data_IF_895787131841
#
_entry.id   IF_895787131841
#
_cell.length_a   1.000
_cell.length_b   1.000
_cell.length_c   1.000
_cell.angle_alpha   90.00
_cell.angle_beta   90.00
_cell.angle_gamma   90.00
#
_symmetry.space_group_name_H-M   'P 1'
#
loop_
_entity.id
_entity.type
_entity.pdbx_description
1 polymer ?
#
# COMPACT_ATOMS: atom_id res chain seq x y z
N UNK A 1 -5.09 14.16 -17.25
CA UNK A 1 -5.75 13.99 -15.57
C UNK A 1 -4.93 13.48 -14.94
N UNK A 2 -4.14 13.68 -13.96
CA UNK A 2 -3.46 12.90 -13.00
C UNK A 2 -4.50 12.40 -11.78
N UNK A 3 -4.75 11.11 -11.65
CA UNK A 3 -5.03 10.76 -10.67
C UNK A 3 -4.37 10.16 -9.53
N UNK A 4 -4.03 10.58 -8.33
CA UNK A 4 -3.69 9.36 -7.66
C UNK A 4 -4.68 7.95 -7.95
N UNK A 5 -3.56 6.78 -7.63
CA UNK A 5 -4.52 5.54 -7.70
C UNK A 5 -5.23 5.27 -6.66
N UNK A 6 -4.84 5.97 -5.44
CA UNK A 6 -6.17 5.93 -4.22
C UNK A 6 -7.16 6.20 -4.40
N UNK A 7 -7.43 7.81 -5.36
CA UNK A 7 -8.76 8.08 -5.15
C UNK A 7 -8.82 7.35 -6.44
N UNK A 8 -8.72 7.20 -7.48
CA UNK A 8 -8.89 6.06 -8.57
C UNK A 8 -10.04 5.28 -7.88
N UNK A 9 -9.07 4.18 -7.00
CA UNK A 9 -9.59 2.84 -6.72
C UNK A 9 -11.04 2.91 -5.65
N UNK A 10 -10.73 4.36 -5.08
CA UNK A 10 -11.97 4.61 -4.23
C UNK A 10 -13.51 5.44 -4.99
N UNK A 11 -12.85 6.26 -6.13
CA UNK A 11 -14.09 7.09 -6.87
C UNK A 11 -14.71 6.42 -7.91
N UNK A 12 -13.66 5.49 -8.21
CA UNK A 12 -14.04 5.07 -9.66
C UNK A 12 -14.43 3.10 -10.04
N UNK A 13 -13.45 2.66 -9.31
CA UNK A 13 -13.67 1.30 -9.34
C UNK A 13 -14.58 0.60 -8.44
N UNK A 14 -15.25 1.35 -7.11
CA UNK A 14 -15.86 1.02 -6.17
C UNK A 14 -17.34 1.69 -6.62
N UNK A 15 -17.36 2.22 -7.26
CA UNK A 15 -18.87 2.97 -7.94
C UNK A 15 -19.01 2.16 -9.35
N UNK A 16 -18.06 2.03 -10.09
CA UNK A 16 -18.54 0.84 -11.40
C UNK A 16 -18.84 0.14 -10.84
N UNK A 17 -18.57 -0.85 -9.70
CA UNK A 17 -18.74 -2.40 -9.14
C UNK A 17 -20.41 -2.45 -8.59
N UNK A 18 -20.68 -1.08 -8.17
CA UNK A 18 -22.22 -0.63 -7.34
C UNK A 18 -23.07 -0.39 -8.49
N UNK A 19 -22.93 -0.84 -9.89
CA UNK A 19 -23.70 0.06 -10.97
C UNK A 19 -24.17 1.44 -10.96
N UNK A 20 -23.03 2.64 -10.11
CA UNK A 20 -23.83 3.86 -9.64
C UNK A 20 -23.42 4.54 -10.88
N UNK A 21 -24.64 4.91 -11.60
CA UNK A 21 -24.48 5.94 -13.04
C UNK A 21 -23.98 7.19 -12.29
N UNK A 22 -23.74 7.67 -11.38
CA UNK A 22 -23.67 8.77 -10.65
C UNK A 22 -21.73 8.93 -11.25
N UNK A 23 -21.12 8.12 -11.53
CA UNK A 23 -19.91 8.22 -11.46
C UNK A 23 -19.08 8.97 -12.84
N UNK A 24 -18.92 9.60 -12.11
CA UNK A 24 -17.64 11.16 -13.05
C UNK A 24 -16.69 10.24 -14.43
N UNK A 25 -16.39 8.92 -14.00
CA UNK A 25 -15.32 8.33 -15.19
C UNK A 25 -16.10 6.89 -15.32
N UNK A 26 -16.72 6.77 -16.57
CA UNK A 26 -16.82 5.46 -17.55
C UNK A 26 -15.83 4.56 -18.09
N UNK A 27 -15.66 3.62 -18.10
CA UNK A 27 -14.75 2.52 -18.36
C UNK A 27 -14.30 3.42 -19.73
N UNK A 28 -12.73 3.08 -19.51
CA UNK A 28 -11.86 3.48 -20.88
C UNK A 28 -11.15 2.46 -21.80
N UNK A 29 -10.86 2.76 -22.58
CA UNK A 29 -10.43 2.06 -23.80
C UNK A 29 -8.65 1.72 -23.33
N UNK A 30 -8.11 2.44 -22.29
CA UNK A 30 -6.73 2.52 -22.38
C UNK A 30 -6.46 3.47 -20.82
N UNK A 31 -6.05 2.71 -19.97
CA UNK A 31 -5.06 3.00 -18.89
C UNK A 31 -3.64 3.45 -18.99
N UNK A 32 -3.19 4.46 -18.40
CA UNK A 32 -1.54 4.62 -18.19
C UNK A 32 -1.62 4.41 -16.38
N UNK A 33 -0.60 3.14 -16.22
CA UNK A 33 -0.14 3.44 -14.52
C UNK A 33 1.49 3.72 -14.71
N UNK A 34 1.30 5.37 -14.25
CA UNK A 34 2.89 5.34 -13.75
C UNK A 34 3.11 4.76 -12.59
N UNK A 35 4.84 4.80 -12.22
CA UNK A 35 5.59 4.32 -10.94
C UNK A 35 4.33 2.85 -10.60
N UNK A 36 4.09 2.21 -11.97
CA UNK A 36 3.93 1.14 -11.94
C UNK A 36 4.22 -0.29 -10.78
N UNK A 37 5.38 -0.11 -10.76
CA UNK A 37 5.88 -1.67 -9.45
C UNK A 37 5.66 -0.97 -8.05
N UNK A 38 4.75 0.18 -8.07
CA UNK A 38 4.35 0.58 -6.55
C UNK A 38 2.46 -0.12 -6.52
N UNK A 39 1.86 -0.39 -7.85
CA UNK A 39 0.74 -1.21 -7.42
C UNK A 39 -0.03 -1.88 -6.72
N UNK A 40 1.13 -3.11 -6.80
CA UNK A 40 0.31 -4.34 -5.91
C UNK A 40 0.41 -4.30 -4.41
N UNK A 41 1.21 -2.81 -3.70
CA UNK A 41 1.52 -2.51 -2.48
C UNK A 41 0.12 -1.37 -2.24
N UNK A 42 -0.25 -0.61 -3.51
CA UNK A 42 -1.52 0.34 -3.19
C UNK A 42 -2.63 -0.30 -3.16
N UNK A 43 -2.46 -1.24 -4.30
CA UNK A 43 -4.26 -1.98 -4.30
C UNK A 43 -4.28 -2.97 -3.52
N UNK A 44 -3.29 -3.49 -2.72
CA UNK A 44 -3.69 -4.59 -1.64
C UNK A 44 -4.08 -3.93 -0.27
N UNK A 45 -3.43 -2.97 -0.10
CA UNK A 45 -3.43 -1.79 1.14
C UNK A 45 -5.29 -1.00 1.07
N UNK A 46 -5.89 -0.74 0.18
CA UNK A 46 -6.80 0.05 -0.22
C UNK A 46 -7.84 -0.85 0.13
N UNK A 47 -7.73 -2.18 -0.14
CA UNK A 47 -8.89 -3.47 0.17
C UNK A 47 -8.43 -4.33 1.05
N UNK A 48 -8.00 -3.54 2.43
CA UNK A 48 -8.06 -3.73 3.79
C UNK A 48 -8.97 -4.01 4.34
N UNK A 49 -10.31 -4.70 4.38
CA UNK A 49 -11.31 -4.28 5.32
C UNK A 49 -11.16 -4.08 6.69
N UNK A 50 -11.48 -3.53 7.73
CA UNK A 50 -11.68 -3.47 8.99
C UNK A 50 -13.45 -3.81 9.26
N UNK A 51 -13.11 -4.75 10.92
CA UNK A 51 -14.20 -4.74 11.32
C UNK A 51 -13.69 -4.46 13.28
N UNK A 52 -14.62 -3.34 13.72
CA UNK A 52 -14.45 -2.81 14.94
C UNK A 52 -14.97 -3.47 15.55
N UNK A 53 -15.45 -3.44 17.09
CA UNK A 53 -16.63 -3.71 18.23
C UNK A 53 -17.61 -2.54 17.80
N UNK A 54 -17.68 -1.41 17.72
CA UNK A 54 -18.28 0.18 17.07
C UNK A 54 -19.14 -0.16 16.19
N UNK A 55 -18.72 -1.52 15.18
CA UNK A 55 -19.90 -1.41 13.99
C UNK A 55 -21.01 -1.91 14.20
N UNK A 56 -21.29 -2.54 15.40
CA UNK A 56 -22.65 -3.13 15.60
C UNK A 56 -23.28 -1.73 15.97
N UNK A 57 -23.00 -0.45 16.48
CA UNK A 57 -23.90 0.26 16.46
C UNK A 57 -24.32 0.92 15.44
N UNK A 58 -23.58 0.96 14.58
CA UNK A 58 -24.23 1.05 12.98
C UNK A 58 -25.05 0.20 12.58
N UNK A 59 -24.75 -0.90 13.05
CA UNK A 59 -25.31 -1.74 12.34
C UNK A 59 -27.24 -2.05 12.89
N UNK A 60 -26.86 -1.54 14.42
CA UNK A 60 -28.52 -1.25 15.53
C UNK A 60 -29.20 -0.30 14.94
N UNK A 61 -28.69 1.14 14.54
CA UNK A 61 -28.92 2.46 14.41
C UNK A 61 -29.67 1.81 12.64
N UNK A 62 -29.24 1.19 11.60
CA UNK A 62 -29.86 0.82 10.56
C UNK A 62 -31.25 0.07 10.85
N UNK A 63 -30.87 -1.25 11.76
CA UNK A 63 -31.92 -1.89 12.04
C UNK A 63 -33.05 -1.39 12.89
N UNK A 64 -32.96 -0.55 13.65
CA UNK A 64 -34.48 0.41 14.46
C UNK A 64 -34.77 1.15 13.14
N UNK A 65 -34.64 1.86 12.19
CA UNK A 65 -35.26 2.01 11.00
C UNK A 65 -36.01 1.64 10.35
N UNK A 66 -35.85 -0.29 10.84
CA UNK A 66 -37.09 -0.84 9.81
C UNK A 66 -38.45 -0.92 10.07
N UNK A 67 -38.33 0.00 11.35
CA UNK A 67 -39.86 -0.26 12.06
C UNK A 67 -40.89 0.59 11.36
N UNK A 68 -40.15 1.92 11.02
CA UNK A 68 -40.21 2.80 10.99
C UNK A 68 -41.03 3.48 9.19
N UNK A 69 -40.13 2.75 8.29
CA UNK A 69 -40.42 2.54 6.81
C UNK A 69 -41.84 2.21 6.64
N UNK A 70 -41.93 1.23 7.27
CA UNK A 70 -43.30 0.54 6.90
C UNK A 70 -44.55 1.27 6.74
N UNK A 71 -44.48 2.72 7.69
CA UNK A 71 -45.41 3.48 8.70
C UNK A 71 -45.41 4.72 7.84
N UNK A 72 -44.43 5.12 6.80
CA UNK A 72 -45.00 6.38 5.77
C UNK A 72 -44.76 6.52 4.34
N UNK A 73 -44.49 5.25 3.83
CA UNK A 73 -44.35 4.68 2.29
C UNK A 73 -45.85 4.44 1.42
N UNK A 74 -46.83 4.05 2.65
CA UNK A 74 -47.65 3.61 1.68
C UNK A 74 -49.63 4.14 2.73
N UNK A 75 -49.22 4.97 3.05
CA UNK A 75 -50.38 5.68 3.48
C UNK A 75 -51.24 6.32 2.33
N UNK A 76 -51.03 5.95 0.88
CA UNK A 76 -51.61 6.54 -0.17
C UNK A 76 -52.26 5.35 -0.87
N UNK A 77 -51.66 3.78 -0.76
CA UNK A 77 -52.20 2.92 -1.34
C UNK A 77 -52.64 1.73 -0.48
N UNK A 78 -54.53 1.34 0.09
CA UNK A 78 -54.50 0.29 0.43
C UNK A 78 -54.87 -0.91 -0.48
N UNK A 79 -54.03 -1.89 -0.98
CA UNK A 79 -53.82 -3.18 -0.97
C UNK A 79 -52.39 -3.63 -1.40
N UNK A 80 -51.78 -4.74 -0.80
CA UNK A 80 -50.63 -5.66 -0.93
C UNK A 80 -50.23 -5.36 0.48
N UNK A 81 -50.73 -5.96 1.53
CA UNK A 81 -49.84 -5.20 2.50
C UNK A 81 -49.27 -7.08 3.30
N UNK A 82 -49.63 -7.68 2.31
CA UNK A 82 -48.95 -9.60 2.98
C UNK A 82 -47.90 -9.61 2.79
N UNK A 83 -47.64 -9.27 1.36
CA UNK A 83 -46.61 -9.74 0.70
C UNK A 83 -44.98 -8.89 1.53
N UNK A 84 -45.16 -8.38 1.55
CA UNK A 84 -43.67 -7.21 1.95
C UNK A 84 -43.38 -7.11 3.40
N UNK A 85 -44.66 -7.96 4.44
CA UNK A 85 -44.24 -8.37 5.71
C UNK A 85 -43.36 -9.47 5.78
N UNK A 86 -43.14 -10.45 4.85
CA UNK A 86 -43.09 -11.68 4.70
C UNK A 86 -41.27 -11.55 4.84
N UNK A 87 -40.61 -10.55 3.94
CA UNK A 87 -39.51 -10.24 3.73
C UNK A 87 -38.43 -9.65 4.62
N UNK A 88 -38.69 -8.72 5.20
CA UNK A 88 -38.06 -8.43 6.56
C UNK A 88 -38.31 -8.67 7.49
N UNK A 89 -38.87 -9.99 8.14
CA UNK A 89 -38.92 -10.68 9.45
C UNK A 89 -38.00 -11.71 9.75
N UNK A 90 -36.48 -11.89 9.22
CA UNK A 90 -35.82 -12.39 8.99
C UNK A 90 -34.94 -12.32 10.03
N UNK A 91 -34.58 -10.98 10.84
CA UNK A 91 -33.34 -10.66 11.35
C UNK A 91 -34.05 -9.76 12.84
N UNK A 92 -34.24 -10.93 14.19
CA UNK A 92 -34.37 -9.94 15.13
C UNK A 92 -33.66 -8.82 15.21
N UNK A 93 -33.45 -7.69 16.40
CA UNK A 93 -31.97 -7.64 17.43
C UNK A 93 -31.96 -8.56 18.17
N UNK A 94 -31.83 -9.49 18.78
CA UNK A 94 -31.32 -10.45 19.79
C UNK A 94 -30.47 -11.17 19.05
N UNK A 95 -31.15 -11.67 17.63
CA UNK A 95 -29.96 -12.16 16.61
C UNK A 95 -28.92 -11.68 16.18
N UNK A 96 -29.01 -10.43 15.72
CA UNK A 96 -27.82 -9.38 15.49
C UNK A 96 -27.03 -9.53 16.25
N UNK A 97 -27.51 -9.29 17.86
CA UNK A 97 -26.29 -8.96 19.05
C UNK A 97 -25.56 -10.41 19.16
N UNK A 98 -26.40 -11.42 18.86
CA UNK A 98 -25.72 -12.82 18.97
C UNK A 98 -24.58 -13.35 18.17
N UNK A 99 -25.31 -12.79 16.51
CA UNK A 99 -24.35 -13.21 15.87
C UNK A 99 -23.02 -12.55 15.91
N UNK A 100 -23.27 -10.97 15.92
CA UNK A 100 -22.42 -10.10 15.85
C UNK A 100 -21.36 -10.56 17.11
N UNK A 101 -21.60 -10.95 18.68
CA UNK A 101 -20.76 -11.46 19.31
C UNK A 101 -20.06 -12.59 18.61
N UNK A 102 -20.60 -13.77 18.21
CA UNK A 102 -19.79 -14.60 17.81
C UNK A 102 -18.86 -14.45 16.78
N UNK A 103 -19.24 -13.43 16.31
CA UNK A 103 -18.02 -12.90 14.55
C UNK A 103 -17.16 -12.24 15.40
N UNK A 104 -17.45 -11.36 16.20
CA UNK A 104 -16.52 -10.49 17.04
C UNK A 104 -15.55 -10.88 17.78
N UNK A 105 -15.54 -12.09 18.75
CA UNK A 105 -15.25 -13.31 19.37
C UNK A 105 -14.39 -13.79 18.46
N UNK A 106 -14.94 -14.65 17.44
CA UNK A 106 -14.17 -15.85 16.96
C UNK A 106 -12.88 -14.68 16.24
N UNK A 107 -13.30 -13.19 15.59
CA UNK A 107 -12.74 -12.73 14.80
C UNK A 107 -10.94 -12.33 15.63
N UNK A 108 -11.31 -11.61 16.96
CA UNK A 108 -10.73 -11.24 17.93
C UNK A 108 -9.41 -12.29 18.24
N UNK A 109 -9.68 -13.12 18.50
CA UNK A 109 -8.93 -14.45 18.83
C UNK A 109 -8.23 -14.74 17.98
N UNK A 110 -6.94 -14.51 18.27
CA UNK A 110 -5.73 -14.82 17.63
C UNK A 110 -5.21 -16.52 16.99
N UNK A 111 -5.63 -17.36 17.77
CA UNK A 111 -5.43 -18.55 17.75
C UNK A 111 -7.19 -19.40 16.75
N UNK A 112 -8.13 -18.38 16.22
CA UNK A 112 -9.22 -19.11 16.04
C UNK A 112 -8.78 -19.93 14.63
N UNK A 113 -9.29 -21.01 14.69
CA UNK A 113 -8.78 -21.72 13.42
C UNK A 113 -9.29 -21.28 11.79
N UNK A 114 -9.03 -21.24 11.04
CA UNK A 114 -9.05 -20.91 9.72
C UNK A 114 -10.67 -21.40 8.62
N UNK A 115 -11.28 -22.22 9.87
CA UNK A 115 -12.42 -22.72 9.19
C UNK A 115 -13.32 -21.37 10.22
N UNK A 116 -12.83 -21.71 11.32
CA UNK A 116 -13.97 -20.59 12.41
C UNK A 116 -13.75 -19.63 12.06
N UNK A 117 -12.27 -18.39 11.61
CA UNK A 117 -12.54 -17.51 10.91
C UNK A 117 -13.11 -17.56 9.42
N UNK A 118 -13.59 -18.34 8.51
CA UNK A 118 -14.22 -18.28 7.31
C UNK A 118 -15.93 -18.24 7.78
N UNK A 119 -15.78 -19.00 8.55
CA UNK A 119 -17.39 -19.06 8.78
C UNK A 119 -17.78 -17.00 9.27
N UNK A 120 -17.06 -17.13 10.11
CA UNK A 120 -17.18 -15.68 10.91
C UNK A 120 -17.27 -14.83 9.74
N UNK A 121 -16.37 -14.63 8.73
CA UNK A 121 -16.36 -14.06 7.65
C UNK A 121 -17.53 -13.91 6.76
N UNK A 122 -18.12 -15.33 6.93
CA UNK A 122 -19.17 -15.72 5.61
C UNK A 122 -20.14 -15.03 6.48
N UNK A 123 -20.42 -15.27 7.45
CA UNK A 123 -21.65 -14.66 8.87
C UNK A 123 -21.73 -13.29 8.25
N UNK A 124 -20.10 -12.59 8.87
CA UNK A 124 -20.87 -11.22 8.56
C UNK A 124 -21.16 -10.41 6.87
N UNK A 125 -20.01 -10.94 5.85
CA UNK A 125 -20.80 -10.75 4.67
C UNK A 125 -22.44 -10.76 4.76
N UNK A 126 -22.85 -12.00 5.34
CA UNK A 126 -24.81 -11.77 5.08
C UNK A 126 -25.47 -11.17 5.66
N UNK A 127 -24.76 -10.39 6.49
CA UNK A 127 -25.26 -9.77 8.12
C UNK A 127 -25.49 -8.43 6.81
N UNK A 128 -24.18 -8.02 6.50
CA UNK A 128 -24.10 -7.05 5.52
C UNK A 128 -24.84 -6.85 4.57
N UNK A 129 -25.25 -7.77 3.95
CA UNK A 129 -26.00 -8.26 2.56
C UNK A 129 -27.55 -7.93 3.11
N UNK A 130 -28.32 -8.47 4.67
CA UNK A 130 -29.31 -8.13 4.89
C UNK A 130 -29.96 -6.55 4.67
N UNK A 131 -28.56 -5.58 4.81
CA UNK A 131 -28.98 -4.76 5.24
C UNK A 131 -29.20 -3.62 3.93
N UNK A 132 -28.90 -3.88 2.56
CA UNK A 132 -28.61 -3.38 1.48
C UNK A 132 -29.96 -2.91 1.30
N UNK A 133 -31.45 -3.22 1.31
CA UNK A 133 -32.22 -2.81 0.79
C UNK A 133 -32.87 -1.83 1.47
N UNK A 134 -32.48 -2.18 3.11
CA UNK A 134 -32.65 -1.22 4.02
C UNK A 134 -31.68 0.25 4.01
N UNK A 135 -30.66 0.41 3.76
CA UNK A 135 -29.64 1.55 3.19
C UNK A 135 -30.67 2.02 1.96
N UNK A 136 -30.95 1.61 1.45
CA UNK A 136 -31.46 2.02 -0.44
C UNK A 136 -32.67 3.14 0.27
N UNK A 137 -33.50 2.19 0.77
CA UNK A 137 -35.15 2.56 1.53
C UNK A 137 -34.60 4.15 2.46
N UNK A 138 -33.62 4.38 3.03
CA UNK A 138 -32.76 5.15 4.23
C UNK A 138 -32.80 6.41 3.39
N UNK A 139 -31.28 5.79 2.28
CA UNK A 139 -31.19 7.31 1.28
C UNK A 139 -32.17 7.68 0.67
N UNK A 140 -33.29 7.04 -0.12
CA UNK A 140 -34.34 7.72 -0.98
C UNK A 140 -34.89 8.43 -0.27
N UNK A 141 -35.85 7.83 1.37
CA UNK A 141 -36.35 8.82 2.61
C UNK A 141 -35.75 10.14 2.89
N UNK A 142 -34.41 10.14 2.97
CA UNK A 142 -33.27 11.13 3.40
C UNK A 142 -33.20 12.76 2.23
N UNK A 143 -33.54 11.94 1.13
CA UNK A 143 -32.95 12.32 -0.67
C UNK A 143 -34.56 12.84 -0.72
N UNK A 144 -35.11 12.70 -0.40
CA UNK A 144 -36.69 13.05 -1.06
C UNK A 144 -37.24 14.26 0.39
N UNK A 145 -36.72 13.33 1.25
CA UNK A 145 -36.79 15.23 2.34
C UNK A 145 -35.80 16.02 2.39
N UNK A 146 -34.96 16.43 1.64
CA UNK A 146 -33.98 16.97 1.50
C UNK A 146 -34.36 18.18 0.77
N UNK A 147 -34.86 16.91 -0.49
CA UNK A 147 -34.61 17.89 -2.38
C UNK A 147 -36.31 18.16 -2.57
N UNK A 148 -36.77 17.51 -1.92
CA UNK A 148 -38.78 17.54 -2.14
C UNK A 148 -38.78 18.71 -1.27
N UNK A 149 -38.76 18.09 -0.31
CA UNK A 149 -39.45 19.19 0.93
C UNK A 149 -38.82 20.01 1.35
N UNK A 150 -37.71 20.22 1.42
CA UNK A 150 -36.68 21.17 1.28
C UNK A 150 -36.70 21.63 3.34
N UNK A 151 -36.31 20.18 3.61
CA UNK A 151 -36.30 20.39 5.31
C UNK A 151 -34.91 20.25 5.50
N UNK A 152 -34.70 20.84 6.78
CA UNK A 152 -33.79 20.57 7.63
C UNK A 152 -33.68 19.14 8.19
N UNK A 153 -32.41 18.27 8.24
CA UNK A 153 -32.27 17.32 9.18
C UNK A 153 -32.19 17.43 10.48
N UNK A 154 -33.07 16.17 11.10
CA UNK A 154 -32.58 16.09 12.68
C UNK A 154 -31.63 15.18 12.81
N UNK A 155 -31.26 15.31 14.10
CA UNK A 155 -30.32 14.51 14.89
C UNK A 155 -30.23 13.15 14.18
N UNK A 156 -31.46 12.61 14.68
CA UNK A 156 -31.59 11.05 14.02
C UNK A 156 -31.10 10.87 12.31
N UNK A 157 -32.15 12.28 11.70
CA UNK A 157 -31.75 11.83 10.22
C UNK A 157 -30.01 11.88 10.18
N UNK A 158 -29.50 12.74 10.91
CA UNK A 158 -27.90 12.42 10.90
C UNK A 158 -27.62 11.43 11.02
N UNK A 159 -27.96 10.72 11.90
CA UNK A 159 -27.25 9.27 12.38
C UNK A 159 -27.53 8.40 11.74
N UNK A 160 -28.56 8.25 11.22
CA UNK A 160 -28.86 7.46 9.62
C UNK A 160 -28.23 7.81 8.68
N UNK A 161 -27.83 9.12 8.26
CA UNK A 161 -27.43 9.30 7.12
C UNK A 161 -25.95 9.06 7.62
N UNK A 162 -25.28 9.01 8.84
CA UNK A 162 -23.93 8.62 9.05
C UNK A 162 -23.47 6.79 9.18
N UNK A 163 -24.65 6.01 9.68
CA UNK A 163 -24.77 5.00 9.24
C UNK A 163 -24.83 4.33 7.97
N UNK A 164 -25.65 4.86 7.08
CA UNK A 164 -25.99 4.91 5.48
C UNK A 164 -24.39 5.06 4.86
N UNK A 165 -23.36 5.77 5.44
CA UNK A 165 -22.35 6.20 4.81
C UNK A 165 -21.20 5.49 5.21
N UNK A 166 -21.00 4.60 6.63
CA UNK A 166 -20.29 3.95 6.94
C UNK A 166 -20.30 2.55 6.36
N UNK A 167 -21.63 2.05 5.82
CA UNK A 167 -22.48 0.90 5.12
C UNK A 167 -21.78 0.96 3.59
N UNK A 168 -21.99 1.90 3.46
CA UNK A 168 -21.42 2.23 1.93
C UNK A 168 -20.16 2.16 1.78
N UNK A 169 -19.38 2.22 2.73
CA UNK A 169 -17.89 2.37 2.88
C UNK A 169 -17.79 0.81 3.27
N UNK A 170 -18.23 0.27 4.16
CA UNK A 170 -17.98 -0.81 4.54
C UNK A 170 -18.29 -2.08 3.46
N UNK A 171 -19.62 -2.16 2.56
CA UNK A 171 -19.53 -2.89 1.25
C UNK A 171 -18.97 -2.33 0.65
N UNK A 172 -18.10 -1.61 0.20
CA UNK A 172 -17.15 -0.98 -1.25
C UNK A 172 -15.74 -2.25 -1.23
N UNK A 173 -16.03 -2.38 0.05
CA UNK A 173 -14.44 -2.96 0.35
C UNK A 173 -14.50 -4.67 1.07
N UNK A 174 -15.78 -4.95 1.27
CA UNK A 174 -16.10 -6.17 2.22
C UNK A 174 -16.67 -6.90 1.09
N UNK A 175 -17.50 -6.75 0.22
CA UNK A 175 -17.64 -7.63 -1.21
C UNK A 175 -16.64 -7.92 -1.66
N UNK A 176 -15.59 -6.90 -2.14
CA UNK A 176 -14.41 -7.74 -3.00
C UNK A 176 -13.46 -8.50 -2.11
N UNK A 177 -13.63 -8.12 -0.73
CA UNK A 177 -12.60 -9.04 0.16
C UNK A 177 -12.86 -10.02 0.12
N UNK A 178 -14.85 -10.58 0.12
CA UNK A 178 -15.49 -11.74 0.28
C UNK A 178 -15.43 -12.72 -1.09
N UNK A 179 -15.43 -11.66 -2.10
CA UNK A 179 -15.17 -12.67 -3.79
C UNK A 179 -13.48 -12.80 -3.57
N UNK A 180 -12.81 -12.61 -3.26
CA UNK A 180 -10.89 -12.85 -2.71
C UNK A 180 -10.86 -14.10 -2.01
N UNK A 181 -11.91 -14.21 -0.74
CA UNK A 181 -11.74 -15.43 0.21
C UNK A 181 -12.40 -16.32 -0.99
N UNK A 182 -13.68 -16.39 -1.49
CA UNK A 182 -14.19 -17.62 -1.99
C UNK A 182 -13.06 -17.80 -3.14
N UNK A 183 -12.18 -17.14 -4.07
CA UNK A 183 -12.02 -17.19 -5.29
C UNK A 183 -10.30 -18.09 -4.89
N UNK A 184 -9.30 -17.01 -4.32
CA UNK A 184 -7.93 -17.45 -3.32
C UNK A 184 -8.28 -19.00 -2.56
N UNK A 185 -9.26 -18.27 -1.74
CA UNK A 185 -9.27 -19.24 -0.56
C UNK A 185 -8.40 -18.51 1.00
N UNK A 186 -9.35 -18.74 1.90
CA UNK A 186 -8.85 -18.09 3.43
C UNK A 186 -7.36 -18.49 3.78
N UNK A 187 -7.10 -19.49 3.56
CA UNK A 187 -5.34 -19.37 3.86
C UNK A 187 -4.51 -18.28 3.16
N UNK A 188 -4.76 -17.70 2.04
CA UNK A 188 -4.39 -16.61 1.27
C UNK A 188 -4.57 -14.86 1.85
N UNK A 189 -5.46 -15.53 3.24
CA UNK A 189 -5.79 -13.64 3.61
C UNK A 189 -5.13 -14.22 5.17
N UNK A 190 -4.65 -13.01 5.16
CA UNK A 190 -3.75 -12.83 6.70
C UNK A 190 -4.91 -11.85 7.57
N UNK A 191 -4.86 -12.22 8.63
CA UNK A 191 -6.38 -11.47 9.85
C UNK A 191 -4.58 -10.80 10.81
N UNK A 192 -4.91 -9.99 11.24
CA UNK A 192 -4.52 -8.89 12.13
C UNK A 192 -5.37 -8.48 12.70
N UNK A 193 -5.04 -8.39 14.29
CA UNK A 193 -5.36 -7.89 15.25
C UNK A 193 -4.77 -6.76 16.22
N UNK A 194 -4.87 -5.61 16.33
CA UNK A 194 -4.40 -4.59 16.97
C UNK A 194 -5.48 -3.61 17.81
N UNK A 195 -4.79 -2.85 18.90
CA UNK A 195 -5.62 -2.02 19.60
C UNK A 195 -5.50 -0.67 18.86
N UNK A 196 -6.34 0.19 18.97
CA UNK A 196 -6.53 1.59 18.51
C UNK A 196 -6.08 2.42 19.46
N UNK A 197 -4.97 3.10 18.86
CA UNK A 197 -4.14 4.22 20.28
C UNK A 197 -5.35 4.92 20.73
N UNK A 198 -6.20 5.58 19.59
CA UNK A 198 -7.57 6.66 20.05
C UNK A 198 -8.69 6.02 21.15
N UNK A 199 -8.66 5.13 20.44
CA UNK A 199 -10.10 4.87 20.78
C UNK A 199 -10.23 3.33 21.64
N UNK A 200 -8.82 2.52 22.04
CA UNK A 200 -8.72 1.30 22.84
C UNK A 200 -9.46 0.43 22.58
N UNK A 201 -10.01 0.75 21.10
CA UNK A 201 -10.61 -0.63 20.67
C UNK A 201 -10.33 -1.73 19.71
N UNK A 202 -10.41 -2.62 20.17
CA UNK A 202 -9.57 -3.54 18.97
C UNK A 202 -10.30 -3.48 17.58
N UNK A 203 -9.00 -3.48 16.45
CA UNK A 203 -9.16 -3.57 14.90
C UNK A 203 -9.05 -4.77 14.51
N UNK A 204 -9.80 -5.38 13.47
CA UNK A 204 -9.56 -6.34 13.05
C UNK A 204 -9.07 -6.10 11.71
N UNK A 205 -7.75 -6.57 10.46
CA UNK A 205 -7.29 -6.12 9.60
C UNK A 205 -7.40 -7.48 8.96
N UNK A 206 -7.87 -7.34 7.94
CA UNK A 206 -7.59 -8.63 6.54
C UNK A 206 -6.69 -8.32 5.70
N UNK A 207 -5.73 -8.60 5.29
CA UNK A 207 -4.86 -8.57 4.10
C UNK A 207 -4.96 -9.88 3.02
N UNK A 208 -5.42 -9.70 1.83
CA UNK A 208 -5.02 -10.51 0.93
C UNK A 208 -3.45 -10.89 0.24
N UNK A 209 -3.13 -12.08 0.61
CA UNK A 209 -1.19 -11.62 0.16
C UNK A 209 -1.42 -12.22 -1.41
N UNK A 210 -2.26 -12.18 -1.95
CA UNK A 210 -1.93 -12.85 -3.19
C UNK A 210 -2.47 -11.69 -3.90
N UNK A 211 -1.48 -10.36 -3.77
CA UNK A 211 -1.96 -9.53 -4.55
C UNK A 211 -1.85 -9.30 -6.40
N UNK A 212 -1.34 -10.17 -7.09
CA UNK A 212 -1.76 -10.60 -8.44
C UNK A 212 -3.07 -10.51 -8.58
N UNK A 213 -3.81 -11.47 -7.77
CA UNK A 213 -5.17 -11.62 -8.27
C UNK A 213 -6.25 -10.05 -7.51
N UNK A 214 -5.55 -9.59 -6.58
CA UNK A 214 -6.62 -8.05 -6.22
C UNK A 214 -5.72 -7.54 -7.07
N UNK A 215 -4.61 -6.97 -7.98
CA UNK A 215 -4.61 -6.21 -9.00
C UNK A 215 -4.87 -6.33 -9.92
N UNK A 216 -4.90 -7.81 -10.96
CA UNK A 216 -5.96 -7.88 -11.59
C UNK A 216 -7.75 -7.45 -11.76
N UNK A 217 -8.05 -8.04 -10.55
CA UNK A 217 -9.44 -7.85 -10.36
C UNK A 217 -10.11 -6.05 -10.37
N UNK A 218 -9.02 -5.45 -9.42
CA UNK A 218 -9.28 -4.21 -9.30
C UNK A 218 -8.68 -3.04 -10.25
N UNK A 219 -8.08 -3.39 -11.10
CA UNK A 219 -6.71 -2.33 -11.73
C UNK A 219 -7.27 -2.95 -13.20
N UNK A 220 -6.03 -4.04 -13.31
CA UNK A 220 -6.25 -4.82 -14.98
C UNK A 220 -7.20 -5.27 -15.53
N UNK A 221 -8.32 -5.21 -15.04
CA UNK A 221 -9.62 -5.87 -15.66
C UNK A 221 -10.75 -5.03 -15.66
N UNK A 222 -10.24 -3.33 -15.65
CA UNK A 222 -10.77 -1.90 -15.76
C UNK A 222 -11.03 -1.72 -17.20
N UNK A 223 -9.96 -1.89 -17.95
CA UNK A 223 -9.50 -1.34 -19.45
C UNK A 223 -9.27 -2.61 -20.49
N UNK A 224 -9.25 -2.64 -21.65
CA UNK A 224 -9.06 -2.87 -22.71
C UNK A 224 -7.34 -2.88 -22.96
N UNK A 225 -6.94 -1.75 -22.76
CA UNK A 225 -5.44 -1.57 -22.77
C UNK A 225 -4.87 -0.73 -21.79
N UNK A 226 -3.31 -1.35 -21.57
CA UNK A 226 -2.66 -1.00 -20.15
C UNK A 226 -1.58 -0.94 -20.70
N UNK A 227 -1.28 0.65 -20.24
CA UNK A 227 0.28 0.84 -20.30
C UNK A 227 0.99 1.15 -18.97
N UNK A 228 1.65 0.38 -18.67
CA UNK A 228 2.53 0.42 -17.91
C UNK A 228 3.92 1.32 -17.64
N UNK A 229 4.10 2.09 -16.95
CA UNK A 229 5.65 2.92 -17.03
C UNK A 229 6.24 2.31 -15.29
N UNK A 230 7.38 2.72 -15.82
CA UNK A 230 8.07 2.93 -14.30
C UNK A 230 9.60 3.12 -14.85
N UNK A 231 10.41 3.66 -14.22
CA UNK A 231 11.94 3.95 -13.84
C UNK A 231 12.55 2.45 -13.50
N UNK A 232 11.77 1.43 -13.05
CA UNK A 232 12.29 0.41 -11.72
C UNK A 232 11.33 -0.52 -11.95
N UNK A 233 10.94 -0.56 -12.96
CA UNK A 233 9.54 -1.72 -12.80
C UNK A 233 10.40 -3.73 -12.62
N UNK A 234 12.06 -3.64 -12.87
CA UNK A 234 12.74 -4.73 -12.49
C UNK A 234 12.80 -5.97 -13.28
N UNK A 235 12.90 -6.58 -12.96
CA UNK A 235 12.58 -8.22 -14.17
C UNK A 235 11.33 -8.35 -14.76
N UNK A 236 11.08 -8.50 -16.17
CA UNK A 236 9.79 -9.20 -16.51
C UNK A 236 9.02 -10.25 -15.87
N UNK A 237 9.97 -11.58 -15.54
CA UNK A 237 9.14 -12.23 -14.61
C UNK A 237 8.77 -12.47 -13.28
N UNK A 238 9.81 -10.87 -12.56
CA UNK A 238 9.20 -11.10 -11.56
C UNK A 238 7.92 -9.58 -11.04
N UNK A 239 7.98 -8.96 -12.04
CA UNK A 239 6.90 -7.65 -12.38
C UNK A 239 5.45 -8.44 -12.64
N UNK A 240 5.49 -9.28 -13.69
CA UNK A 240 4.46 -9.99 -14.07
C UNK A 240 3.44 -10.41 -13.15
N UNK A 241 4.80 -11.61 -12.70
CA UNK A 241 4.10 -12.49 -11.17
C UNK A 241 3.55 -12.03 -10.20
N UNK A 242 3.96 -10.45 -9.83
CA UNK A 242 3.59 -9.54 -8.97
C UNK A 242 2.36 -9.05 -9.48
N UNK A 243 2.01 -8.68 -10.12
CA UNK A 243 1.04 -7.69 -10.81
C UNK A 243 -0.17 -8.50 -11.58
N UNK A 244 0.27 -9.63 -11.88
CA UNK A 244 -1.47 -10.65 -12.44
C UNK A 244 -1.52 -10.68 -13.69
N UNK A 245 -0.55 -10.58 -14.38
CA UNK A 245 -0.18 -10.77 -15.97
C UNK A 245 -0.94 -11.86 -16.68
N UNK A 246 -0.35 -13.07 -15.84
CA UNK A 246 -0.73 -14.58 -16.01
C UNK A 246 -2.71 -14.51 -16.50
N UNK A 247 -3.28 -13.40 -15.56
CA UNK A 247 -5.01 -13.86 -15.49
C UNK A 247 -5.65 -13.03 -16.82
N UNK A 248 -4.67 -12.47 -17.68
CA UNK A 248 -4.87 -11.77 -18.85
C UNK A 248 -4.09 -12.48 -19.96
N UNK A 249 -3.41 -13.32 -19.89
CA UNK A 249 -2.66 -14.49 -20.67
C UNK A 249 -3.93 -15.55 -20.94
N UNK A 250 -4.31 -16.42 -19.76
CA UNK A 250 -5.34 -16.87 -20.02
C UNK A 250 -6.72 -16.39 -20.46
N UNK A 251 -6.85 -15.44 -20.61
CA UNK A 251 -8.11 -14.50 -21.26
C UNK A 251 -7.42 -14.50 -22.97
N UNK A 252 -6.21 -14.46 -23.43
CA UNK A 252 -5.96 -13.75 -24.62
C UNK A 252 -5.50 -15.94 -25.26
N UNK A 253 -5.75 -16.27 -25.54
CA UNK A 253 -5.44 -17.76 -26.00
C UNK A 253 -5.94 -17.80 -27.08
N UNK A 254 -6.87 -17.23 -27.01
CA UNK A 254 -7.74 -17.19 -28.50
C UNK A 254 -7.67 -16.01 -29.66
N UNK A 255 -6.68 -14.78 -28.77
CA UNK A 255 -6.93 -13.71 -29.52
C UNK A 255 -5.13 -13.31 -29.76
N UNK A 256 -5.44 -12.13 -31.00
CA UNK A 256 -3.82 -11.52 -31.25
C UNK A 256 -3.46 -10.60 -30.33
N UNK A 257 -3.64 -10.70 -29.01
CA UNK A 257 -3.32 -9.54 -27.81
C UNK A 257 -1.82 -10.33 -27.58
N UNK A 258 -0.76 -9.76 -27.18
CA UNK A 258 0.32 -9.93 -26.57
C UNK A 258 0.98 -8.66 -25.25
N UNK A 259 1.27 -9.35 -24.82
CA UNK A 259 2.38 -8.75 -23.48
C UNK A 259 3.45 -8.05 -23.98
N UNK A 260 3.50 -6.51 -24.07
CA UNK A 260 4.79 -6.21 -24.65
C UNK A 260 5.80 -5.69 -23.55
N UNK A 261 7.07 -6.22 -23.16
CA UNK A 261 7.87 -5.68 -22.21
C UNK A 261 9.16 -4.92 -23.23
N UNK A 262 8.95 -3.75 -22.82
CA UNK A 262 10.61 -2.93 -23.56
C UNK A 262 10.93 -1.80 -22.39
N UNK A 263 12.22 -1.83 -22.47
CA UNK A 263 13.21 -1.03 -21.75
C UNK A 263 14.00 -0.53 -22.45
N UNK A 264 13.85 1.63 -22.06
CA UNK A 264 14.22 2.60 -22.84
C UNK A 264 15.72 2.60 -21.78
N UNK A 265 16.44 2.79 -23.30
CA UNK A 265 17.52 2.74 -22.26
C UNK A 265 17.81 4.51 -21.97
N UNK A 266 18.63 4.62 -20.76
CA UNK A 266 18.89 6.58 -20.31
C UNK A 266 19.63 7.32 -21.19
N UNK A 267 19.43 8.64 -21.43
CA UNK A 267 19.89 9.43 -22.22
C UNK A 267 21.06 10.20 -21.09
N UNK A 268 20.95 10.06 -19.42
CA UNK A 268 21.81 10.67 -18.63
C UNK A 268 23.32 10.04 -18.79
N UNK A 269 24.80 11.07 -18.89
CA UNK A 269 26.02 10.40 -19.05
C UNK A 269 25.68 10.64 -17.31
N UNK A 270 26.33 9.27 -17.46
CA UNK A 270 26.53 8.22 -16.16
C UNK A 270 28.20 8.69 -15.89
N UNK A 271 29.21 9.20 -16.75
CA UNK A 271 30.69 8.25 -16.44
C UNK A 271 31.07 9.32 -14.80
N UNK A 272 30.32 10.57 -14.67
CA UNK A 272 30.89 11.26 -14.06
C UNK A 272 29.89 11.00 -12.58
N UNK A 273 28.98 9.76 -12.63
CA UNK A 273 27.84 9.14 -11.37
C UNK A 273 28.73 7.76 -10.69
N UNK A 274 29.97 7.10 -10.25
CA UNK A 274 30.37 5.80 -10.34
C UNK A 274 29.82 5.19 -8.68
N UNK A 275 29.36 4.03 -9.11
CA UNK A 275 28.97 3.02 -7.73
C UNK A 275 30.10 2.32 -7.09
N UNK A 276 30.53 3.33 -5.79
CA UNK A 276 31.30 1.99 -5.38
C UNK A 276 30.98 1.23 -4.66
N UNK A 277 30.89 -0.20 -4.91
CA UNK A 277 30.54 -1.64 -3.49
C UNK A 277 31.48 -1.45 -2.77
N UNK A 278 32.02 -1.97 -1.46
CA UNK A 278 32.62 -2.52 -1.15
C UNK A 278 31.47 -3.37 -0.28
N UNK A 279 32.92 -4.21 -0.74
CA UNK A 279 32.55 -5.73 -0.50
C UNK A 279 33.37 -6.36 0.58
N UNK A 280 33.12 -5.88 1.75
CA UNK A 280 33.60 -6.32 3.11
C UNK A 280 32.94 -6.92 4.09
N UNK A 281 32.07 -5.94 4.83
CA UNK A 281 31.16 -5.81 5.92
C UNK A 281 29.64 -6.23 5.43
N UNK A 282 29.56 -7.29 6.21
CA UNK A 282 28.20 -7.32 6.42
C UNK A 282 26.88 -6.90 7.19
N UNK A 283 26.10 -6.20 6.71
CA UNK A 283 25.05 -5.75 7.71
C UNK A 283 23.98 -6.14 8.01
N UNK A 284 24.12 -8.14 8.23
CA UNK A 284 23.19 -9.00 8.55
C UNK A 284 23.10 -9.13 10.27
N UNK A 285 21.44 -9.37 10.65
CA UNK A 285 21.47 -9.22 11.95
C UNK A 285 22.64 -9.87 12.63
N UNK A 286 23.05 -10.94 12.86
CA UNK A 286 24.38 -11.26 13.70
C UNK A 286 25.54 -10.52 13.32
N UNK A 287 26.17 -9.87 12.01
CA UNK A 287 27.24 -9.28 11.61
C UNK A 287 27.24 -8.03 12.32
N UNK A 288 25.93 -7.23 12.16
CA UNK A 288 25.79 -5.73 12.44
C UNK A 288 26.39 -4.98 13.23
N UNK A 289 27.03 -5.13 14.18
CA UNK A 289 27.38 -4.68 15.46
C UNK A 289 28.92 -4.25 15.02
N UNK A 290 29.55 -5.30 14.44
CA UNK A 290 31.01 -5.61 14.52
C UNK A 290 31.18 -4.59 13.13
N UNK A 291 30.02 -5.15 11.96
CA UNK A 291 30.15 -4.22 10.65
C UNK A 291 30.25 -2.73 10.77
N UNK A 292 29.43 -2.41 11.57
CA UNK A 292 28.89 -0.74 12.00
C UNK A 292 29.92 0.01 12.38
N UNK A 293 30.65 -1.32 13.39
CA UNK A 293 32.07 -0.07 13.97
C UNK A 293 33.11 0.00 13.11
N UNK A 294 33.31 -0.64 12.04
CA UNK A 294 34.24 -0.88 10.83
C UNK A 294 34.22 0.07 9.64
N UNK A 295 32.28 0.60 9.60
CA UNK A 295 32.12 1.11 8.74
C UNK A 295 31.83 2.88 8.81
N UNK A 296 32.06 3.13 10.33
CA UNK A 296 31.30 4.51 10.91
C UNK A 296 32.82 4.88 10.16
N UNK A 297 33.92 5.00 10.64
CA UNK A 297 35.14 5.83 10.08
C UNK A 297 35.39 5.92 8.85
N UNK A 298 34.68 4.70 7.90
CA UNK A 298 35.16 5.33 6.83
C UNK A 298 33.66 5.80 5.67
N UNK A 299 32.09 6.37 6.36
CA UNK A 299 31.21 7.01 6.45
C UNK A 299 32.14 8.44 6.69
N UNK A 300 32.07 8.69 7.66
CA UNK A 300 33.02 9.80 8.31
C UNK A 300 33.92 10.82 6.99
N UNK A 301 35.01 9.29 6.89
CA UNK A 301 35.67 9.82 6.01
C UNK A 301 35.40 10.27 4.26
N UNK A 302 34.53 9.52 4.34
CA UNK A 302 33.80 10.02 2.86
C UNK A 302 32.90 11.51 2.91
N UNK A 303 31.99 12.00 3.90
CA UNK A 303 31.83 13.04 4.44
C UNK A 303 32.87 14.58 4.87
N UNK A 304 33.78 13.77 5.40
CA UNK A 304 34.85 15.13 5.82
C UNK A 304 36.28 14.94 5.21
N UNK A 305 36.38 14.34 3.91
CA UNK A 305 37.36 14.33 3.28
C UNK A 305 36.55 14.24 1.39
N UNK A 306 36.17 13.63 0.87
CA UNK A 306 35.55 13.32 -0.50
C UNK A 306 34.60 14.43 -0.99
N UNK A 307 33.56 14.59 0.34
CA UNK A 307 32.40 15.45 -0.16
C UNK A 307 32.22 16.90 1.05
N UNK A 308 33.04 17.07 1.29
CA UNK A 308 33.35 18.90 2.27
C UNK A 308 32.79 19.41 1.57
N UNK A 309 31.95 20.20 3.01
CA UNK A 309 30.63 21.11 2.20
C UNK A 309 29.42 20.48 1.39
N UNK A 310 30.02 19.68 0.89
CA UNK A 310 28.43 18.97 -0.49
C UNK A 310 27.40 18.00 0.46
N UNK A 311 26.09 18.46 -0.48
CA UNK A 311 25.19 17.71 0.42
C UNK A 311 25.22 15.84 -0.50
N UNK A 312 24.66 15.54 0.74
CA UNK A 312 24.19 14.17 0.32
C UNK A 312 23.41 13.15 1.22
N UNK A 313 23.33 11.95 1.08
CA UNK A 313 22.33 11.14 1.72
C UNK A 313 22.40 9.61 2.50
N UNK A 314 22.15 9.77 3.60
CA UNK A 314 23.11 8.11 4.30
C UNK A 314 22.09 7.30 4.14
N UNK A 315 21.54 6.53 3.43
CA UNK A 315 20.23 5.34 3.55
C UNK A 315 21.10 4.13 4.61
N UNK A 316 20.31 3.74 5.79
CA UNK A 316 21.04 3.27 6.89
C UNK A 316 20.07 1.87 7.08
N UNK A 317 18.65 1.83 6.72
CA UNK A 317 17.63 0.70 6.91
C UNK A 317 17.04 0.41 8.47
N UNK A 318 17.48 1.61 9.37
CA UNK A 318 16.36 1.54 10.76
C UNK A 318 16.79 2.89 10.99
N UNK A 319 15.64 3.52 12.08
CA UNK A 319 16.09 4.74 12.75
C UNK A 319 17.23 4.15 13.91
N UNK A 320 17.35 3.23 14.08
CA UNK A 320 18.08 3.00 15.49
C UNK A 320 19.72 2.33 14.48
N UNK A 321 19.76 2.72 13.21
CA UNK A 321 21.35 2.64 12.89
C UNK A 321 21.74 4.18 12.40
N UNK A 322 20.41 4.40 11.85
CA UNK A 322 20.85 5.83 11.71
C UNK A 322 21.17 7.01 12.44
N UNK A 323 20.66 6.43 13.79
CA UNK A 323 20.41 7.45 15.14
C UNK A 323 22.18 6.67 15.76
N UNK A 324 22.72 5.72 15.58
CA UNK A 324 23.91 5.45 16.16
C UNK A 324 24.99 6.11 15.59
N UNK A 325 24.94 6.00 13.92
CA UNK A 325 25.72 6.39 13.00
C UNK A 325 25.51 8.44 13.51
N UNK A 326 24.49 8.93 13.86
CA UNK A 326 24.66 10.20 14.19
C UNK A 326 25.22 10.23 15.71
N UNK A 327 25.09 9.79 16.35
CA UNK A 327 25.43 10.20 17.91
C UNK A 327 26.82 9.93 18.10
N UNK A 328 27.53 8.86 17.33
CA UNK A 328 29.10 8.75 17.21
C UNK A 328 29.49 9.69 15.90
N UNK A 329 29.25 10.51 15.43
CA UNK A 329 29.43 10.96 14.36
C UNK A 329 30.70 12.65 15.08
N UNK A 330 31.74 12.71 14.01
CA UNK A 330 32.16 13.91 14.52
C UNK A 330 31.42 15.32 14.59
N UNK A 331 32.19 16.11 15.70
CA UNK A 331 31.31 17.40 15.87
C UNK A 331 31.36 17.91 14.56
N UNK A 332 32.02 18.15 13.39
CA UNK A 332 31.90 18.84 11.85
C UNK A 332 31.07 17.92 11.35
N UNK A 333 30.91 16.71 11.26
CA UNK A 333 30.04 16.38 10.40
C UNK A 333 28.88 16.29 11.12
N UNK A 334 28.50 16.08 12.40
CA UNK A 334 26.99 15.71 13.32
C UNK A 334 26.37 17.36 12.82
N UNK A 335 27.33 18.26 12.80
CA UNK A 335 26.55 19.91 12.82
C UNK A 335 25.58 20.11 11.18
N UNK A 336 26.10 18.77 9.92
CA UNK A 336 25.75 18.79 8.48
C UNK A 336 25.01 18.07 8.54
N UNK A 337 24.63 16.96 9.64
CA UNK A 337 23.73 15.77 9.48
C UNK A 337 22.01 15.84 10.32
N UNK A 338 21.24 15.63 9.16
CA UNK A 338 19.94 15.81 9.48
C UNK A 338 19.15 14.52 9.60
N UNK A 339 18.82 14.44 11.26
CA UNK A 339 18.40 12.94 11.68
C UNK A 339 17.00 13.32 11.75
N UNK A 340 15.99 12.23 11.13
CA UNK A 340 14.52 12.24 11.40
C UNK A 340 14.04 11.27 11.97
N UNK A 341 13.17 10.84 12.67
CA UNK A 341 12.41 9.63 13.86
C UNK A 341 11.22 8.90 12.95
N UNK A 342 10.96 10.03 12.33
CA UNK A 342 9.45 9.57 11.66
C UNK A 342 8.86 10.47 10.31
N UNK A 343 7.71 9.94 9.62
CA UNK A 343 7.40 10.69 8.24
C UNK A 343 7.33 12.08 8.64
N UNK A 344 6.81 12.80 9.47
CA UNK A 344 6.48 13.91 9.58
C UNK A 344 7.84 14.70 9.35
N UNK A 345 8.63 14.32 10.77
CA UNK A 345 10.07 14.91 10.60
C UNK A 345 10.57 14.90 9.60
N UNK A 346 10.54 13.52 8.87
CA UNK A 346 11.39 12.87 7.67
C UNK A 346 11.28 14.62 6.42
N UNK A 347 9.55 15.02 6.49
CA UNK A 347 9.29 16.04 5.19
C UNK A 347 10.05 16.84 5.97
N UNK A 348 9.96 17.42 7.11
CA UNK A 348 10.73 18.84 7.59
C UNK A 348 11.97 18.64 7.18
N UNK A 349 12.84 17.48 7.62
CA UNK A 349 14.40 17.19 7.32
C UNK A 349 14.99 17.96 5.85
N UNK A 350 13.99 17.24 5.08
CA UNK A 350 13.98 17.08 3.46
C UNK A 350 13.99 19.01 3.28
N UNK A 351 13.15 19.47 3.37
CA UNK A 351 12.46 21.03 3.65
C UNK A 351 14.30 21.96 3.75
N UNK A 352 14.70 21.75 5.16
CA UNK A 352 15.94 22.26 5.59
C UNK A 352 16.96 21.96 4.16
N UNK A 353 16.82 20.71 4.50
CA UNK A 353 18.11 20.38 3.47
C UNK A 353 18.09 20.92 1.59
N UNK A 354 16.97 21.02 1.62
CA UNK A 354 16.58 21.66 -0.26
C UNK A 354 17.57 23.30 0.04
N UNK A 355 17.25 24.09 1.14
CA UNK A 355 17.37 25.06 1.72
C UNK A 355 18.66 25.52 1.74
N UNK A 356 19.48 24.54 2.70
CA UNK A 356 20.62 24.66 3.14
C UNK A 356 21.84 23.92 1.91
N UNK A 357 23.09 24.67 2.52
CA UNK A 357 23.91 24.44 1.39
C UNK A 357 25.25 23.37 1.33
N UNK A 358 25.14 22.55 2.37
CA UNK A 358 26.39 21.74 3.12
C UNK A 358 25.77 20.47 3.77
N UNK A 359 24.53 20.29 4.29
CA UNK A 359 23.51 19.76 4.95
C UNK A 359 23.82 17.61 4.21
N UNK A 360 23.55 16.83 5.26
CA UNK A 360 23.54 15.68 5.38
C UNK A 360 22.47 14.76 5.18
N UNK A 361 21.31 14.33 4.82
CA UNK A 361 20.00 13.66 5.02
C UNK A 361 20.48 12.25 5.77
N UNK A 362 20.12 11.52 6.82
CA UNK A 362 20.27 10.35 7.22
C UNK A 362 19.31 9.94 7.61
N UNK A 363 18.48 8.31 7.37
CA UNK A 363 17.64 7.41 7.85
C UNK A 363 17.64 6.53 7.27
N UNK A 364 16.17 5.54 7.61
CA UNK A 364 16.09 4.39 7.22
C UNK A 364 16.36 4.03 5.98
N UNK A 365 15.06 5.10 5.12
CA UNK A 365 14.59 5.05 4.06
C UNK A 365 14.76 6.66 3.10
N UNK A 366 15.24 7.06 2.05
CA UNK A 366 15.75 7.99 1.49
C UNK A 366 15.27 7.96 0.07
N UNK A 367 13.98 6.80 -0.50
CA UNK A 367 13.96 6.54 -2.15
C UNK A 367 12.68 7.24 -2.23
N UNK A 368 11.17 7.32 -1.36
CA UNK A 368 10.27 7.54 -1.71
C UNK A 368 9.82 9.29 -1.82
N UNK A 369 9.62 9.78 -2.45
CA UNK A 369 8.68 11.34 -1.79
C UNK A 369 9.89 12.24 -2.16
N UNK A 370 11.13 12.01 -2.06
CA UNK A 370 12.76 12.66 -2.33
C UNK A 370 12.88 13.41 -4.16
N UNK A 371 12.86 14.57 -3.79
CA UNK A 371 13.35 15.08 -5.26
C UNK A 371 14.68 16.23 -4.90
N UNK A 372 16.22 15.60 -5.38
CA UNK A 372 17.19 16.38 -4.87
C UNK A 372 18.17 16.86 -5.71
N UNK A 373 17.63 17.73 -6.62
CA UNK A 373 18.41 18.06 -7.92
C UNK A 373 20.02 18.50 -7.86
N UNK A 374 21.05 18.48 -8.82
CA UNK A 374 21.94 19.11 -8.93
C UNK A 374 22.65 18.87 -7.55
N UNK A 375 23.74 20.04 -7.28
CA UNK A 375 23.97 20.15 -5.93
C UNK A 375 23.35 19.58 -4.62
N UNK A 376 22.42 19.37 -4.54
CA UNK A 376 21.12 18.96 -3.46
C UNK A 376 21.70 17.45 -2.62
N UNK A 377 21.93 16.50 -4.29
CA UNK A 377 22.75 15.34 -3.67
C UNK A 377 24.39 15.17 -4.72
N UNK A 378 25.13 15.18 -3.93
CA UNK A 378 26.67 14.56 -4.74
C UNK A 378 26.96 13.12 -4.37
N UNK A 379 26.28 12.99 -2.97
CA UNK A 379 26.80 11.60 -2.82
C UNK A 379 25.73 10.71 -2.17
N UNK A 380 25.49 9.17 -2.32
CA UNK A 380 24.85 8.64 -1.33
C UNK A 380 25.22 7.36 -1.24
N UNK A 381 24.68 7.11 0.15
CA UNK A 381 25.80 6.21 1.15
C UNK A 381 24.42 4.65 1.27
N UNK A 382 24.27 3.84 0.79
CA UNK A 382 23.86 2.78 1.48
C UNK A 382 24.43 2.35 2.12
N UNK A 383 24.08 2.19 3.33
CA UNK A 383 25.02 1.13 4.58
C UNK A 383 24.40 0.16 4.46
N UNK A 384 23.02 -0.18 4.40
CA UNK A 384 22.40 -1.45 4.78
C UNK A 384 21.40 -1.63 3.31
N UNK A 385 21.69 -3.18 2.75
CA UNK A 385 20.96 -3.77 2.07
C UNK A 385 19.18 -3.20 2.67
N UNK A 386 18.11 -3.17 2.03
CA UNK A 386 16.60 -2.42 2.63
C UNK A 386 16.00 -3.78 2.23
N UNK A 387 16.36 -5.13 3.19
CA UNK A 387 15.21 -6.34 2.41
C UNK A 387 14.04 -6.33 3.71
N UNK A 388 13.37 -6.28 3.20
CA UNK A 388 12.03 -6.64 3.89
C UNK A 388 12.23 -7.06 5.13
N UNK A 389 11.79 -7.18 6.12
CA UNK A 389 11.64 -7.62 7.42
C UNK A 389 11.02 -9.14 7.73
N UNK A 390 11.69 -10.34 7.29
CA UNK A 390 11.61 -11.81 7.18
C UNK A 390 10.54 -12.33 7.96
N UNK A 391 10.81 -11.67 9.57
CA UNK A 391 9.75 -11.90 10.91
C UNK A 391 8.43 -11.86 10.49
N UNK A 392 8.31 -11.11 9.42
CA UNK A 392 6.60 -10.08 9.08
C UNK A 392 6.22 -11.47 8.65
N UNK A 393 4.97 -11.89 8.97
CA UNK A 393 4.02 -12.95 8.28
C UNK A 393 3.56 -12.86 6.65
N UNK A 394 3.37 -11.54 6.62
CA UNK A 394 2.91 -11.32 5.69
C UNK A 394 4.37 -11.44 4.26
N UNK A 395 5.54 -10.91 4.69
CA UNK A 395 6.65 -11.11 4.14
C UNK A 395 6.79 -12.54 3.71
N UNK A 396 6.95 -13.45 4.75
CA UNK A 396 6.82 -14.77 4.67
C UNK A 396 6.20 -15.86 4.02
N UNK A 397 5.01 -15.25 3.89
CA UNK A 397 3.73 -15.51 2.56
C UNK A 397 4.14 -15.17 1.34
N UNK A 398 4.65 -13.78 0.93
CA UNK A 398 5.02 -13.17 0.01
C UNK A 398 5.87 -14.03 -0.37
N UNK A 399 6.77 -13.86 0.31
CA UNK A 399 8.45 -15.16 -0.35
C UNK A 399 7.68 -16.59 -0.85
N UNK A 400 6.62 -17.19 -0.03
CA UNK A 400 6.48 -18.35 -0.17
C UNK A 400 5.60 -18.18 -1.53
N UNK A 401 5.16 -17.44 -1.98
CA UNK A 401 4.05 -17.37 -3.13
C UNK A 401 4.39 -17.05 -4.49
N UNK A 402 5.56 -15.62 -4.10
CA UNK A 402 5.90 -14.88 -5.72
C UNK A 402 7.91 -15.13 -5.20
N UNK A 403 8.18 -16.26 -5.12
CA UNK A 403 9.76 -16.29 -4.85
C UNK A 403 10.40 -15.57 -5.12
N UNK A 404 10.62 -14.80 -6.08
CA UNK A 404 11.25 -13.47 -7.07
C UNK A 404 11.27 -12.42 -6.41
N UNK A 405 9.77 -12.29 -5.91
CA UNK A 405 9.48 -10.89 -5.04
C UNK A 405 10.56 -10.14 -4.47
N UNK A 406 10.79 -10.89 -3.39
CA UNK A 406 11.84 -10.56 -2.11
C UNK A 406 13.09 -9.86 -2.65
N UNK A 407 13.71 -10.60 -3.78
CA UNK A 407 14.86 -9.71 -4.31
C UNK A 407 14.31 -8.44 -5.44
N UNK A 408 13.98 -9.17 -5.76
CA UNK A 408 12.99 -7.79 -6.80
C UNK A 408 12.81 -7.02 -6.33
N UNK A 409 11.90 -6.62 -5.15
CA UNK A 409 11.80 -5.66 -4.66
C UNK A 409 12.74 -4.95 -3.75
N UNK A 410 13.56 -5.95 -3.14
CA UNK A 410 15.46 -5.05 -2.60
C UNK A 410 16.11 -4.41 -3.75
N UNK A 411 16.00 -5.05 -4.62
CA UNK A 411 16.55 -4.43 -5.95
C UNK A 411 15.75 -3.47 -6.67
N UNK A 412 15.15 -3.34 -6.22
CA UNK A 412 14.31 -1.98 -7.06
C UNK A 412 14.59 -0.73 -6.00
N UNK A 413 14.51 -0.76 -4.85
CA UNK A 413 14.94 0.47 -3.49
C UNK A 413 15.91 0.67 -3.88
N UNK A 414 16.95 -0.26 -4.58
CA UNK A 414 18.72 -0.15 -4.42
C UNK A 414 18.54 0.81 -5.29
N UNK A 415 18.01 0.48 -6.76
CA UNK A 415 17.82 1.09 -7.82
C UNK A 415 17.30 2.66 -8.08
N UNK A 416 15.90 3.10 -7.33
CA UNK A 416 15.59 4.08 -6.86
C UNK A 416 16.81 4.12 -6.04
N UNK A 417 17.31 4.45 -5.05
CA UNK A 417 18.21 5.06 -4.34
C UNK A 417 19.49 5.85 -4.93
N UNK A 418 19.79 4.78 -6.11
CA UNK A 418 20.90 5.68 -6.81
C UNK A 418 20.70 6.68 -7.94
N UNK A 419 19.07 6.26 -8.11
CA UNK A 419 18.96 7.93 -9.50
C UNK A 419 18.33 8.64 -8.50
N UNK A 420 18.29 9.23 -7.43
CA UNK A 420 17.97 10.03 -6.48
C UNK A 420 18.94 11.50 -6.81
N UNK A 421 20.28 11.08 -7.37
CA UNK A 421 21.22 11.96 -7.01
C UNK A 421 21.48 12.10 -8.52
N UNK A 422 20.73 11.69 -9.97
CA UNK A 422 20.49 12.22 -10.99
C UNK A 422 19.24 12.21 -11.86
N UNK A 423 19.22 13.62 -11.63
CA UNK A 423 17.96 14.16 -12.29
C UNK A 423 17.72 15.07 -13.81
N UNK A 424 19.29 15.35 -14.37
CA UNK A 424 19.33 15.88 -15.85
C UNK A 424 20.60 15.15 -16.46
N UNK A 425 20.44 15.35 -17.42
CA UNK A 425 21.61 15.38 -18.56
C UNK A 425 23.16 15.10 -17.99
N UNK A 426 23.37 16.35 -16.92
CA UNK A 426 24.45 16.96 -16.39
C UNK A 426 25.20 16.40 -15.48
N UNK A 427 23.61 16.34 -14.58
CA UNK A 427 23.64 16.05 -12.97
C UNK A 427 24.77 14.68 -12.69
N UNK A 428 25.41 14.48 -11.33
CA UNK A 428 26.62 13.80 -11.44
C UNK A 428 26.45 13.35 -9.89
N UNK A 429 26.02 12.01 -9.86
CA UNK A 429 26.16 11.87 -7.37
C UNK A 429 26.74 10.35 -7.80
N UNK A 430 27.91 10.32 -6.93
CA UNK A 430 28.73 9.02 -6.57
C UNK A 430 28.28 8.18 -5.26
N UNK A 431 27.56 6.98 -5.24
CA UNK A 431 26.97 6.08 -5.24
C UNK A 431 27.99 5.09 -4.08
N UNK A 432 27.57 4.94 -2.70
CA UNK A 432 28.71 3.93 -2.03
C UNK A 432 27.33 3.39 -1.35
N UNK A 433 27.92 1.84 -1.91
CA UNK A 433 27.01 0.77 -1.09
C UNK A 433 28.25 0.20 -0.11
N UNK A 434 27.80 -0.07 0.94
CA UNK A 434 28.41 -0.58 2.19
C UNK A 434 28.29 -1.91 2.69
N UNK A 435 26.88 -2.50 2.26
CA UNK A 435 26.87 -3.76 2.91
C UNK A 435 27.20 -4.74 1.83
N UNK A 436 28.37 -5.51 2.19
CA UNK A 436 28.44 -7.04 1.31
C UNK A 436 27.44 -7.84 0.87
N UNK A 437 26.03 -7.77 1.56
CA UNK A 437 24.97 -8.49 1.41
C UNK A 437 24.49 -8.51 -0.06
N UNK A 438 24.91 -7.48 -0.36
CA UNK A 438 24.48 -6.78 -1.76
C UNK A 438 25.38 -7.20 -2.95
N UNK A 439 26.29 -8.39 -2.73
CA UNK A 439 26.78 -9.46 -3.95
C UNK A 439 26.07 -10.03 -3.95
N UNK A 440 25.31 -10.94 -3.11
CA UNK A 440 24.51 -12.00 -3.40
C UNK A 440 23.40 -11.46 -4.32
N UNK A 441 22.33 -10.77 -3.33
CA UNK A 441 21.32 -10.18 -4.17
C UNK A 441 21.92 -9.49 -5.68
N UNK A 442 22.82 -8.53 -5.86
CA UNK A 442 23.11 -8.60 -7.30
C UNK A 442 23.65 -9.54 -8.10
N UNK A 443 23.84 -11.00 -7.75
CA UNK A 443 23.95 -11.88 -8.18
C UNK A 443 22.69 -12.58 -8.90
N UNK A 444 21.76 -12.78 -7.90
CA UNK A 444 20.61 -13.16 -8.32
C UNK A 444 19.94 -12.12 -9.03
N UNK A 445 19.76 -10.97 -9.03
CA UNK A 445 18.71 -9.89 -9.84
C UNK A 445 19.64 -9.46 -10.63
N UNK A 446 20.91 -9.79 -11.18
CA UNK A 446 21.71 -8.94 -12.10
C UNK A 446 20.97 -8.47 -13.21
N UNK A 447 20.31 -9.19 -13.77
CA UNK A 447 19.24 -8.83 -15.21
C UNK A 447 18.36 -7.48 -15.13
N UNK A 448 17.96 -6.99 -13.31
CA UNK A 448 17.24 -6.46 -13.54
C UNK A 448 17.48 -4.62 -12.97
N UNK A 449 18.64 -4.83 -12.92
CA UNK A 449 20.22 -3.34 -13.18
C UNK A 449 20.25 -3.12 -14.76
N UNK A 450 19.17 -2.08 -14.57
CA UNK A 450 19.88 -1.65 -15.93
C UNK A 450 21.24 -1.45 -16.46
N UNK A 451 21.58 -1.54 -17.75
CA UNK A 451 23.34 -1.44 -18.31
C UNK A 451 23.86 -0.67 -17.63
N UNK A 452 23.20 0.98 -17.65
CA UNK A 452 24.36 1.52 -17.26
C UNK A 452 24.20 1.66 -15.64
N UNK A 453 23.81 0.82 -15.11
CA UNK A 453 23.97 0.84 -13.44
C UNK A 453 25.40 -0.41 -13.68
N UNK A 454 25.18 -1.29 -14.20
CA UNK A 454 25.93 -2.44 -14.17
C UNK A 454 27.02 -2.04 -14.52
N UNK A 455 27.48 -0.99 -15.43
CA UNK A 455 28.71 -0.26 -15.77
C UNK A 455 29.21 0.26 -14.74
N UNK A 456 28.40 1.10 -14.22
CA UNK A 456 29.30 2.25 -13.13
C UNK A 456 29.78 1.59 -12.10
N UNK A 457 29.38 0.27 -11.58
CA UNK A 457 29.50 -0.77 -10.52
C UNK A 457 30.92 -1.03 -10.61
N UNK A 458 31.72 -0.33 -9.09
CA UNK A 458 33.31 -0.60 -9.31
C UNK A 458 33.00 -1.05 -7.61
N UNK A 459 33.56 -2.33 -8.01
CA UNK A 459 33.74 -3.16 -6.77
C UNK A 459 34.89 -3.45 -6.03
N UNK A 460 35.11 -2.75 -4.74
CA UNK A 460 36.11 -2.71 -3.89
C UNK A 460 36.49 -4.14 -2.70
N UNK A 461 37.49 -4.91 -2.13
CA UNK A 461 37.45 -5.93 -1.58
C UNK A 461 38.18 -5.19 -0.02
#
# INVERSE_FOLDING_TARGET
MTYQLYHFMINVVSKWKMNDTTSVFKQRDIIFCDECHNIPSIVTKNFEPEIRKSDLNQLKILHSYHGNIQLSLFDDEKDNSDEYELIYKNYSLSDLESDWEYIYNTLVDTHSSSEANKKAIEKYHSILDSFAETVEAIESSLSHKRQVLGETFTKEDVLLYKACSWYRNCMCFWSDFYMCVNAVGIEYILKNVSESRITKEMIITFTCVKEDFVVYNFLLSTAENRVMLSATIGGYDAFTENIGTHYLEEQFTDSDEEILFTQIPSTFDFEKSPINFLNRYKMSYSEREHSLKQLKPIIYKICSQQFVGQRGMIQTGSYAIAKDVYDSAPNDIKRRMLLYNNSKEKTQMITIHQMSKDTILIGPTLVEGIDLPGDQCRFIIILKVPYPVIVDEYVKRKIELFPLWYNSITSNIIIQGIGRGNRFKDDYCTTYILDACFLSLYKSTKNQYPPEIQQRLKIFT
#
